data_IF_635511996661
#
_entry.id   IF_635511996661
#
_cell.length_a   1.000
_cell.length_b   1.000
_cell.length_c   1.000
_cell.angle_alpha   90.00
_cell.angle_beta   90.00
_cell.angle_gamma   90.00
#
_symmetry.space_group_name_H-M   'P 1'
#
loop_
_entity.id
_entity.type
_entity.pdbx_description
1 polymer ?
#
# COMPACT_ATOMS: atom_id res chain seq x y z
N UNK A 1 -11.40 -12.88 15.34
CA UNK A 1 -10.67 -13.45 14.49
C UNK A 1 -9.35 -14.07 14.96
N UNK A 2 -8.24 -13.57 16.17
CA UNK A 2 -7.47 -14.18 16.96
C UNK A 2 -7.52 -16.23 16.69
N UNK A 3 -8.87 -16.51 17.30
CA UNK A 3 -9.12 -17.15 17.62
C UNK A 3 -9.49 -18.62 16.64
N UNK A 4 -9.99 -18.22 15.51
CA UNK A 4 -10.12 -18.54 13.92
C UNK A 4 -9.38 -18.63 13.56
N UNK A 5 -8.05 -18.10 13.50
CA UNK A 5 -6.74 -18.58 12.63
C UNK A 5 -5.84 -19.60 13.54
N UNK A 6 -5.90 -19.59 14.44
CA UNK A 6 -5.41 -20.66 15.40
C UNK A 6 -5.67 -22.22 14.91
N UNK A 7 -7.14 -22.35 14.56
CA UNK A 7 -7.99 -23.21 14.03
C UNK A 7 -7.44 -23.97 12.70
N UNK A 8 -7.76 -22.67 11.59
CA UNK A 8 -7.13 -22.76 10.35
C UNK A 8 -6.11 -22.38 9.90
N UNK A 9 -4.99 -22.38 10.92
CA UNK A 9 -3.18 -22.80 11.12
C UNK A 9 -3.33 -24.70 11.47
N UNK A 10 -4.07 -24.57 12.47
CA UNK A 10 -3.33 -26.07 13.06
C UNK A 10 -4.11 -27.11 11.91
N UNK A 11 -5.32 -27.01 10.83
CA UNK A 11 -5.46 -27.57 9.68
C UNK A 11 -5.06 -27.74 8.87
N UNK A 12 -4.00 -26.39 8.07
CA UNK A 12 -3.54 -26.09 6.93
C UNK A 12 -2.12 -25.93 6.70
N UNK A 13 -1.27 -26.01 8.18
CA UNK A 13 -0.07 -25.61 8.52
C UNK A 13 0.82 -27.21 7.99
N UNK A 14 0.18 -28.70 8.16
CA UNK A 14 1.00 -29.63 8.44
C UNK A 14 1.56 -30.03 6.88
N UNK A 15 -0.07 -29.48 6.08
CA UNK A 15 0.03 -29.85 4.56
C UNK A 15 0.68 -29.02 3.70
N UNK A 16 1.42 -27.45 4.51
CA UNK A 16 1.53 -26.09 3.64
C UNK A 16 2.69 -25.42 4.67
N UNK A 17 3.77 -25.05 3.87
CA UNK A 17 4.78 -24.30 4.72
C UNK A 17 4.35 -23.14 4.36
N UNK A 18 3.62 -22.01 5.32
CA UNK A 18 3.96 -20.54 5.04
C UNK A 18 4.64 -20.28 4.45
N UNK A 19 6.05 -20.22 5.53
CA UNK A 19 7.39 -19.81 4.79
C UNK A 19 7.79 -19.87 3.38
N UNK A 20 7.35 -21.21 2.77
CA UNK A 20 7.89 -20.99 1.48
C UNK A 20 7.11 -20.38 0.58
N UNK A 21 5.95 -20.30 1.01
CA UNK A 21 4.87 -19.35 0.07
C UNK A 21 4.76 -17.83 0.22
N UNK A 22 5.53 -17.41 0.73
CA UNK A 22 5.17 -16.11 2.06
C UNK A 22 5.67 -15.42 0.70
N UNK A 23 7.07 -15.75 0.54
CA UNK A 23 7.32 -14.32 -0.62
C UNK A 23 7.33 -14.55 -1.73
N UNK A 24 6.72 -15.68 -2.08
CA UNK A 24 5.95 -15.85 -3.32
C UNK A 24 4.68 -14.88 -3.55
N UNK A 25 4.04 -14.89 -2.32
CA UNK A 25 3.10 -14.05 -1.98
C UNK A 25 2.98 -12.28 -1.92
N UNK A 26 4.29 -12.13 -1.53
CA UNK A 26 4.37 -11.01 -1.39
C UNK A 26 5.03 -10.10 -3.03
N UNK A 27 5.40 -10.93 -3.60
CA UNK A 27 5.85 -10.63 -5.00
C UNK A 27 4.47 -10.90 -5.67
N UNK A 28 3.63 -11.94 -5.74
CA UNK A 28 2.46 -12.05 -6.72
C UNK A 28 1.28 -12.50 -6.53
N UNK A 29 0.96 -12.60 -5.07
CA UNK A 29 -0.31 -13.68 -4.66
C UNK A 29 -1.15 -12.76 -4.05
N UNK A 30 -1.35 -11.74 -4.32
CA UNK A 30 -2.55 -10.67 -3.86
C UNK A 30 -3.66 -10.31 -4.71
N UNK A 31 -3.00 -10.90 -6.31
CA UNK A 31 -4.10 -10.66 -7.15
C UNK A 31 -4.15 -12.04 -7.58
N UNK A 32 -5.46 -12.97 -7.75
CA UNK A 32 -5.72 -14.31 -8.21
C UNK A 32 -5.06 -14.48 -9.55
N UNK A 33 -4.95 -13.79 -10.51
CA UNK A 33 -4.65 -13.57 -11.78
C UNK A 33 -3.48 -14.17 -11.65
N UNK A 34 -2.65 -13.90 -10.45
CA UNK A 34 -0.94 -14.63 -10.72
C UNK A 34 -0.99 -16.23 -11.36
N UNK A 35 -2.49 -16.72 -10.80
CA UNK A 35 -2.36 -18.21 -11.30
C UNK A 35 -2.39 -18.49 -12.75
N UNK A 36 -2.80 -17.40 -13.08
CA UNK A 36 -2.55 -17.53 -15.15
C UNK A 36 -1.26 -17.54 -15.28
N UNK A 37 -0.33 -17.56 -14.86
CA UNK A 37 1.08 -18.30 -15.13
C UNK A 37 1.94 -17.40 -16.35
N UNK A 38 1.64 -16.15 -16.73
CA UNK A 38 1.83 -15.59 -17.94
C UNK A 38 2.22 -14.09 -17.46
N UNK A 39 3.18 -13.20 -17.50
CA UNK A 39 3.11 -11.61 -17.47
C UNK A 39 2.61 -10.93 -16.13
N UNK A 40 2.66 -11.77 -15.33
CA UNK A 40 1.95 -11.16 -14.13
C UNK A 40 2.29 -9.58 -13.88
N UNK A 41 3.57 -9.06 -13.79
CA UNK A 41 3.67 -7.92 -14.06
C UNK A 41 3.16 -7.24 -15.10
N UNK A 42 3.09 -7.48 -15.97
CA UNK A 42 2.57 -6.57 -17.37
C UNK A 42 0.98 -6.44 -17.34
N UNK A 43 0.27 -7.86 -16.78
CA UNK A 43 -0.87 -7.59 -16.68
C UNK A 43 -1.55 -6.76 -15.42
N UNK A 44 -0.50 -6.94 -14.31
CA UNK A 44 -0.97 -5.52 -13.21
C UNK A 44 -0.45 -4.55 -13.92
N UNK A 45 0.18 -4.10 -14.30
CA UNK A 45 0.61 -2.38 -15.11
C UNK A 45 -0.82 -2.72 -15.79
N UNK A 46 -1.28 -3.36 -16.41
CA UNK A 46 -2.51 -3.19 -17.52
C UNK A 46 -3.59 -2.90 -16.40
N UNK A 47 -4.03 -3.96 -15.54
CA UNK A 47 -4.47 -3.51 -14.71
C UNK A 47 -5.01 -2.01 -13.60
N UNK A 48 -4.14 -1.99 -13.28
CA UNK A 48 -3.41 -0.67 -12.92
C UNK A 48 -3.93 0.96 -13.79
N UNK A 49 -3.15 0.55 -14.81
CA UNK A 49 -3.78 1.41 -15.98
C UNK A 49 -5.21 1.92 -16.04
N UNK A 50 -6.27 0.47 -16.19
CA UNK A 50 -7.51 0.09 -16.49
C UNK A 50 -8.44 1.08 -14.80
N UNK A 51 -7.54 0.69 -13.56
CA UNK A 51 -8.14 0.92 -12.53
C UNK A 51 -8.24 2.50 -12.88
N UNK A 52 -7.03 3.45 -13.19
CA UNK A 52 -6.79 4.81 -12.79
C UNK A 52 -7.88 5.73 -14.15
N UNK A 53 -7.97 4.86 -15.00
CA UNK A 53 -8.20 4.96 -16.38
C UNK A 53 -10.38 5.14 -16.17
N UNK A 54 -10.68 3.83 -15.49
CA UNK A 54 -12.02 4.07 -15.40
C UNK A 54 -12.23 4.35 -14.05
N UNK A 55 -11.71 4.27 -13.03
CA UNK A 55 -12.37 4.34 -11.52
C UNK A 55 -11.93 6.15 -11.52
N UNK A 56 -10.96 6.78 -11.75
CA UNK A 56 -10.47 7.51 -11.47
C UNK A 56 -11.23 8.97 -12.73
N UNK A 57 -10.77 8.37 -13.91
CA UNK A 57 -12.05 9.49 -14.71
C UNK A 57 -12.81 9.47 -15.04
N UNK A 58 -13.71 8.15 -15.03
CA UNK A 58 -15.35 8.21 -14.93
C UNK A 58 -15.82 8.65 -13.51
N UNK A 59 -15.74 7.64 -12.39
CA UNK A 59 -16.10 7.88 -11.18
C UNK A 59 -16.06 9.21 -10.96
N UNK A 60 -15.06 10.13 -10.90
CA UNK A 60 -14.71 11.35 -10.54
C UNK A 60 -14.75 12.40 -11.25
N UNK A 61 -15.20 12.04 -12.60
CA UNK A 61 -15.64 13.28 -13.75
C UNK A 61 -14.63 13.96 -14.08
N UNK A 62 -12.90 13.06 -13.85
CA UNK A 62 -11.83 14.40 -14.23
C UNK A 62 -11.58 14.05 -15.50
N UNK A 63 -11.12 15.11 -16.05
CA UNK A 63 -10.93 15.38 -17.35
C UNK A 63 -9.28 14.79 -17.85
N UNK A 64 -9.64 14.10 -18.78
CA UNK A 64 -8.22 13.02 -19.95
C UNK A 64 -6.71 13.79 -19.45
N UNK A 65 -6.85 15.37 -19.71
CA UNK A 65 -5.41 15.95 -19.76
C UNK A 65 -4.71 16.03 -18.17
N UNK A 66 -5.76 15.59 -17.24
CA UNK A 66 -5.26 15.30 -15.56
C UNK A 66 -4.36 13.58 -15.25
N UNK A 67 -5.01 12.99 -16.40
CA UNK A 67 -4.65 11.50 -16.07
C UNK A 67 -3.12 11.44 -15.88
N UNK A 68 -2.36 11.96 -16.86
CA UNK A 68 -0.96 12.02 -16.97
C UNK A 68 -0.31 12.68 -15.63
N UNK A 69 -0.72 13.41 -15.53
CA UNK A 69 -0.21 14.00 -13.79
C UNK A 69 -0.70 13.15 -12.45
N UNK A 70 -1.76 12.17 -12.50
CA UNK A 70 -2.06 11.15 -11.79
C UNK A 70 -0.94 10.38 -11.53
N UNK A 71 -1.34 9.87 -12.87
CA UNK A 71 -0.15 8.37 -13.29
C UNK A 71 1.61 8.62 -12.89
N UNK A 72 1.64 10.20 -13.16
CA UNK A 72 3.08 10.41 -12.56
C UNK A 72 3.17 10.94 -11.31
N UNK A 73 2.19 11.33 -10.37
CA UNK A 73 2.10 11.40 -9.01
C UNK A 73 1.93 9.87 -8.30
N UNK A 74 1.08 8.45 -8.73
CA UNK A 74 1.14 7.62 -8.40
C UNK A 74 2.92 6.40 -8.67
N UNK A 75 3.19 7.22 -9.74
CA UNK A 75 4.78 6.36 -9.81
C UNK A 75 5.72 7.08 -8.91
N UNK A 76 5.53 8.46 -8.59
CA UNK A 76 6.23 9.20 -7.55
C UNK A 76 6.16 8.82 -6.20
N UNK A 77 5.07 8.19 -5.84
CA UNK A 77 4.63 7.81 -4.71
C UNK A 77 5.24 6.10 -4.09
N UNK A 78 5.32 5.36 -5.57
CA UNK A 78 5.66 4.42 -5.76
C UNK A 78 7.63 3.93 -5.54
N UNK A 79 7.97 5.32 -5.80
CA UNK A 79 9.30 4.80 -5.98
C UNK A 79 9.85 5.74 -4.41
N UNK A 80 9.17 6.53 -3.94
CA UNK A 80 9.52 6.90 -2.64
C UNK A 80 8.76 5.78 -1.15
N UNK A 81 8.84 5.11 -1.42
CA UNK A 81 8.19 3.85 -0.64
C UNK A 81 7.38 4.68 0.44
N UNK A 82 7.30 3.47 1.68
CA UNK A 82 6.01 3.81 3.00
C UNK A 82 6.26 5.09 3.89
N UNK A 83 6.34 6.63 3.18
CA UNK A 83 6.73 7.68 4.24
C UNK A 83 6.07 8.71 3.93
N UNK A 84 6.18 9.87 5.20
CA UNK A 84 5.46 10.95 4.90
C UNK A 84 5.46 11.59 3.26
N UNK A 85 4.26 11.99 2.84
CA UNK A 85 4.57 12.38 1.59
C UNK A 85 5.13 14.17 1.47
N UNK A 86 6.22 14.41 0.80
CA UNK A 86 6.53 15.96 0.84
C UNK A 86 5.32 16.73 -0.71
N UNK A 87 4.51 17.03 0.02
CA UNK A 87 3.78 17.67 -0.64
C UNK A 87 3.82 18.61 -1.49
N UNK A 88 4.87 19.62 -0.88
CA UNK A 88 5.14 20.70 -1.85
C UNK A 88 5.87 20.48 -3.12
N UNK A 89 6.96 19.62 -2.75
CA UNK A 89 7.79 19.02 -3.81
C UNK A 89 7.26 17.74 -5.39
N UNK A 90 6.09 17.07 -4.86
CA UNK A 90 5.47 16.51 -5.30
C UNK A 90 4.08 17.30 -6.68
N UNK A 91 3.97 18.47 -5.39
CA UNK A 91 3.22 19.53 -6.41
C UNK A 91 3.46 19.96 -7.42
N UNK A 92 5.41 20.05 -7.53
CA UNK A 92 6.27 21.12 -7.90
C UNK A 92 6.54 20.10 -9.34
N UNK A 93 6.64 18.92 -8.94
CA UNK A 93 6.94 17.44 -10.09
C UNK A 93 5.92 17.53 -11.19
N UNK A 94 4.90 17.72 -10.55
CA UNK A 94 3.41 17.01 -11.27
C UNK A 94 2.81 18.72 -11.98
N UNK A 95 3.74 19.98 -11.72
CA UNK A 95 2.94 21.21 -12.05
C UNK A 95 2.11 21.24 -11.42
N UNK A 96 1.23 21.12 -10.60
CA UNK A 96 -0.08 21.61 -10.09
C UNK A 96 -0.10 22.51 -8.32
N UNK A 97 -1.24 22.22 -7.77
CA UNK A 97 -1.61 22.83 -6.46
C UNK A 97 -1.21 22.14 -5.46
N UNK A 98 -1.09 22.43 -4.08
CA UNK A 98 -0.91 21.35 -2.86
C UNK A 98 -2.24 20.39 -2.92
N UNK A 99 -3.50 21.60 -3.31
CA UNK A 99 -4.66 20.74 -3.00
C UNK A 99 -4.70 19.75 -3.82
N UNK A 100 -4.24 20.05 -4.93
CA UNK A 100 -5.15 18.88 -6.44
C UNK A 100 -4.11 18.08 -5.84
N UNK A 101 -2.73 17.94 -5.25
CA UNK A 101 -1.90 16.50 -5.27
C UNK A 101 -2.53 15.58 -3.85
N UNK A 102 -3.34 16.30 -2.78
CA UNK A 102 -3.94 15.69 -1.84
C UNK A 102 -5.23 15.26 -2.62
N UNK A 103 -6.02 15.82 -3.44
CA UNK A 103 -7.28 15.16 -4.01
C UNK A 103 -6.73 14.00 -5.24
N UNK A 104 -5.56 14.06 -5.51
CA UNK A 104 -5.42 13.01 -7.00
C UNK A 104 -5.03 11.94 -5.50
N UNK A 105 -3.83 12.09 -4.14
CA UNK A 105 -3.98 11.22 -3.14
C UNK A 105 -5.53 10.21 -2.73
N UNK A 106 -6.16 11.05 -2.54
CA UNK A 106 -7.03 10.58 -2.18
C UNK A 106 -8.11 9.86 -3.58
N UNK A 107 -7.91 10.09 -4.50
CA UNK A 107 -8.55 9.14 -5.30
C UNK A 107 -8.08 8.26 -5.70
N UNK A 108 -6.40 7.87 -6.04
CA UNK A 108 -5.65 6.83 -5.52
C UNK A 108 -5.88 5.92 -4.29
N UNK A 109 -6.25 6.83 -3.28
CA UNK A 109 -6.57 5.22 -2.51
C UNK A 109 -8.14 4.98 -2.19
N UNK A 110 -8.76 5.70 -2.55
CA UNK A 110 -10.45 4.98 -3.04
C UNK A 110 -10.21 3.85 -4.53
N UNK A 111 -9.79 4.35 -5.20
CA UNK A 111 -9.23 3.29 -6.39
C UNK A 111 -8.45 2.09 -5.59
N UNK A 112 -7.99 2.27 -4.61
CA UNK A 112 -7.24 0.80 -3.69
C UNK A 112 -6.03 0.51 -4.49
N UNK A 113 -5.15 1.30 -4.86
CA UNK A 113 -4.04 1.70 -5.58
C UNK A 113 -3.11 2.08 -4.54
N UNK A 114 -2.98 2.93 -3.65
CA UNK A 114 -2.31 3.15 -2.22
C UNK A 114 -3.14 3.22 -0.73
N UNK A 115 -2.39 3.30 0.16
CA UNK A 115 -3.02 3.18 1.22
C UNK A 115 -2.48 4.42 2.06
N UNK A 116 -3.30 5.10 2.72
CA UNK A 116 -2.96 7.38 3.06
C UNK A 116 -3.36 6.75 4.35
N UNK A 117 -2.01 7.12 5.35
CA UNK A 117 -2.37 6.52 6.59
C UNK A 117 -2.17 8.07 7.41
N UNK A 118 -2.84 8.30 8.28
CA UNK A 118 -3.21 9.36 9.05
C UNK A 118 -3.22 9.13 11.06
N UNK A 119 -2.25 10.40 11.66
CA UNK A 119 -2.35 10.24 13.38
C UNK A 119 -3.97 10.20 13.65
N UNK A 120 -3.66 9.00 14.91
CA UNK A 120 -4.84 9.60 14.93
C UNK A 120 -5.46 10.15 15.35
N UNK A 121 -6.99 10.98 14.83
CA UNK A 121 -8.02 11.56 15.32
C UNK A 121 -8.05 12.89 13.61
N UNK A 122 -7.00 12.10 12.52
CA UNK A 122 -6.64 13.28 11.48
C UNK A 122 -6.96 12.61 10.66
N UNK A 123 -7.62 12.95 9.30
CA UNK A 123 -8.02 12.95 8.19
C UNK A 123 -7.86 13.64 7.36
N UNK A 124 -8.35 13.34 6.13
CA UNK A 124 -8.72 14.44 4.79
C UNK A 124 -9.46 15.76 5.06
N UNK A 125 -9.14 17.18 5.04
CA UNK A 125 -7.97 17.17 3.81
C UNK A 125 -6.32 17.35 4.82
N UNK A 126 -6.36 16.55 5.55
CA UNK A 126 -5.06 17.13 6.44
C UNK A 126 -3.42 16.26 5.89
N UNK A 127 -2.32 16.71 5.87
CA UNK A 127 -1.51 15.90 5.45
C UNK A 127 -1.08 14.70 6.15
N UNK A 128 -1.21 13.57 5.25
CA UNK A 128 -1.18 12.24 5.67
C UNK A 128 0.62 12.37 6.14
N UNK A 129 0.29 11.57 7.15
CA UNK A 129 1.63 11.33 8.44
C UNK A 129 2.61 9.94 7.33
N UNK A 130 2.11 9.29 6.37
CA UNK A 130 2.49 8.57 5.52
C UNK A 130 1.59 7.57 4.35
N UNK A 131 2.13 7.54 3.21
CA UNK A 131 1.37 7.40 2.17
C UNK A 131 2.71 5.72 1.74
N UNK A 132 2.10 4.84 1.38
CA UNK A 132 2.43 3.37 0.82
C UNK A 132 1.94 3.03 -0.62
N UNK A 133 1.79 2.24 -1.24
CA UNK A 133 1.85 1.46 -1.97
C UNK A 133 0.04 0.62 -1.39
N UNK A 134 -1.12 0.07 -2.35
CA UNK A 134 -1.93 -0.93 -1.40
C UNK A 134 -1.59 -1.90 -0.92
N UNK A 135 -0.47 -2.58 -1.92
CA UNK A 135 0.23 -4.23 -1.08
C UNK A 135 1.45 -4.26 -2.16
N UNK A 136 2.03 -5.08 -1.50
CA UNK A 136 3.62 -5.17 -1.74
C UNK A 136 3.87 -5.46 -3.18
N UNK A 137 2.66 -6.35 -4.43
CA UNK A 137 2.92 -6.70 -5.81
C UNK A 137 3.23 -5.05 -6.71
N UNK A 138 2.38 -3.96 -6.01
CA UNK A 138 2.45 -3.02 -6.92
C UNK A 138 3.81 -2.24 -6.73
N UNK A 139 4.73 -2.76 -5.62
CA UNK A 139 5.80 -2.01 -5.48
C UNK A 139 6.53 -2.87 -6.42
N UNK A 140 6.41 -4.05 -6.43
CA UNK A 140 7.58 -4.83 -7.39
C UNK A 140 7.42 -4.81 -8.84
N UNK A 141 6.05 -4.26 -9.36
CA UNK A 141 5.41 -4.06 -10.72
C UNK A 141 5.98 -2.97 -10.85
N UNK A 142 5.86 -1.43 -10.12
CA UNK A 142 6.16 -0.14 -10.82
C UNK A 142 7.60 -0.31 -10.50
N UNK A 143 8.44 -0.65 -9.87
CA UNK A 143 9.71 -0.01 -9.28
C UNK A 143 10.50 -1.20 -8.74
N UNK A 144 10.93 -2.64 -9.53
CA UNK A 144 11.53 -3.45 -8.89
C UNK A 144 12.92 -3.35 -8.11
N UNK A 145 13.60 -2.28 -8.98
CA UNK A 145 15.09 -2.08 -8.37
C UNK A 145 15.60 -1.55 -6.85
N UNK A 146 14.53 -1.19 -6.05
CA UNK A 146 14.66 -0.36 -4.66
C UNK A 146 13.53 -0.81 -4.16
N UNK A 147 13.27 -2.06 -3.83
CA UNK A 147 12.11 -2.55 -3.15
C UNK A 147 12.65 -2.86 -1.99
N UNK A 148 12.74 -2.24 -0.99
CA UNK A 148 12.92 -2.47 0.40
C UNK A 148 12.70 -3.45 1.53
N UNK A 149 13.19 -4.53 1.87
CA UNK A 149 12.51 -5.62 2.99
C UNK A 149 11.61 -4.74 3.55
N UNK A 150 11.95 -3.62 4.63
CA UNK A 150 11.10 -2.95 5.72
C UNK A 150 9.93 -2.67 4.60
N UNK A 151 9.89 -1.95 3.86
CA UNK A 151 8.63 -1.10 2.92
C UNK A 151 7.69 -2.16 2.56
N UNK A 152 8.14 -3.39 1.96
CA UNK A 152 7.33 -4.95 1.87
C UNK A 152 6.80 -5.38 3.06
N UNK A 153 7.58 -5.37 4.38
CA UNK A 153 6.84 -5.49 5.58
C UNK A 153 5.53 -4.66 5.97
N UNK A 154 6.12 -3.16 5.93
CA UNK A 154 4.98 -2.08 6.37
C UNK A 154 4.08 -2.11 5.53
N UNK A 155 3.82 -2.14 4.34
CA UNK A 155 2.91 -2.41 3.21
C UNK A 155 1.96 -3.45 3.53
N UNK A 156 2.51 -4.65 3.55
CA UNK A 156 1.76 -5.94 4.04
C UNK A 156 1.25 -5.88 5.37
N UNK A 157 1.82 -5.09 6.24
CA UNK A 157 0.99 -5.01 8.14
C UNK A 157 -0.12 -4.09 7.44
N UNK A 158 0.28 -3.42 6.16
CA UNK A 158 -0.91 -2.33 6.66
C UNK A 158 -2.44 -2.85 5.59
N UNK A 159 -1.61 -3.02 4.51
CA UNK A 159 -3.30 -3.81 3.36
C UNK A 159 -3.59 -4.99 4.24
N UNK A 160 -2.58 -6.06 5.05
CA UNK A 160 -3.57 -7.13 6.18
C UNK A 160 -4.72 -6.57 7.27
N UNK A 161 -4.00 -5.51 7.72
CA UNK A 161 -4.91 -4.96 8.66
C UNK A 161 -6.33 -3.74 8.51
N UNK A 162 -6.48 -3.22 7.05
CA UNK A 162 -6.84 -2.03 6.51
C UNK A 162 -8.53 -2.52 6.53
N UNK A 163 -8.88 -3.97 5.98
CA UNK A 163 -9.77 -4.31 5.64
C UNK A 163 -10.57 -4.64 6.97
N UNK A 164 -10.02 -5.13 8.08
CA UNK A 164 -11.24 -5.05 8.94
C UNK A 164 -10.60 -4.00 10.53
N UNK A 165 -9.83 -3.53 9.88
CA UNK A 165 -9.09 -2.57 10.91
C UNK A 165 -9.16 -0.92 10.56
N UNK A 166 -8.92 -0.44 11.76
CA UNK A 166 -8.67 1.08 11.47
C UNK A 166 -7.33 1.07 11.78
N UNK A 167 -6.17 1.53 11.05
CA UNK A 167 -4.56 1.89 10.82
C UNK A 167 -4.82 3.19 10.96
N UNK A 168 -3.77 3.64 12.15
CA UNK A 168 -3.25 5.14 12.42
C UNK A 168 -1.33 4.89 12.35
N UNK A 169 -0.99 6.21 12.41
CA UNK A 169 0.78 6.11 12.32
C UNK A 169 0.81 6.33 14.23
N UNK A 170 1.92 5.89 15.20
CA UNK A 170 2.03 6.20 15.94
C UNK A 170 3.33 6.94 16.36
N UNK A 171 3.56 7.91 16.20
CA UNK A 171 4.79 8.64 16.17
C UNK A 171 5.32 8.66 15.26
N UNK A 172 6.58 8.08 15.17
CA UNK A 172 8.10 8.03 13.69
C UNK A 172 8.21 6.88 13.67
N UNK A 173 8.19 6.61 12.04
CA UNK A 173 8.65 5.33 11.25
C UNK A 173 7.74 4.61 11.07
N UNK A 174 7.78 3.13 11.67
CA UNK A 174 7.10 1.72 11.32
C UNK A 174 6.20 1.50 12.76
N UNK A 175 5.93 2.61 13.19
CA UNK A 175 5.21 2.25 14.61
C UNK A 175 3.12 2.97 14.45
N UNK A 176 2.63 1.70 14.49
CA UNK A 176 1.34 1.73 14.01
C UNK A 176 0.17 1.87 15.23
N UNK A 177 -0.87 2.23 15.24
CA UNK A 177 -1.97 2.20 16.03
C UNK A 177 -3.10 1.56 15.55
N UNK A 178 -3.47 0.45 16.11
CA UNK A 178 -4.63 -0.65 15.74
C UNK A 178 -5.96 -0.06 16.48
N UNK A 179 -7.25 0.06 15.70
CA UNK A 179 -8.24 0.21 16.65
C UNK A 179 -8.26 1.27 17.55
N UNK A 180 -7.18 2.31 17.09
CA UNK A 180 -6.98 3.49 18.61
C UNK A 180 -6.48 2.44 20.07
N UNK A 181 -6.52 1.41 19.88
CA UNK A 181 -5.69 0.84 20.84
C UNK A 181 -4.02 0.07 21.18
N UNK A 182 -4.22 -1.23 20.34
CA UNK A 182 -3.07 -1.97 20.15
C UNK A 182 -1.57 -1.39 19.21
N UNK A 183 -0.39 -1.02 20.04
CA UNK A 183 0.24 -0.58 19.24
C UNK A 183 1.89 -1.59 18.47
N UNK A 184 1.73 -1.86 17.76
CA UNK A 184 2.39 -2.36 16.80
C UNK A 184 3.86 -1.67 16.52
N UNK A 185 5.12 -2.52 16.12
CA UNK A 185 5.74 -2.30 15.59
C UNK A 185 6.37 -3.29 14.34
N UNK A 186 6.27 -2.70 13.01
CA UNK A 186 7.11 -3.42 11.52
C UNK A 186 8.26 -3.32 11.79
N UNK A 187 9.37 -4.47 11.92
CA UNK A 187 10.33 -4.48 11.34
C UNK A 187 10.48 -6.12 10.41
N UNK A 188 11.34 -5.91 9.70
CA UNK A 188 12.41 -7.34 8.63
C UNK A 188 12.41 -8.10 10.22
N UNK A 189 12.44 -9.35 9.48
CA UNK A 189 12.46 -10.35 10.68
C UNK A 189 14.29 -10.78 10.95
N UNK A 190 15.13 -9.89 10.32
CA UNK A 190 16.53 -10.12 10.82
C UNK A 190 16.98 -9.39 11.89
N UNK A 191 16.26 -8.74 12.75
CA UNK A 191 16.66 -8.51 14.13
C UNK A 191 15.64 -9.61 15.32
N UNK A 192 17.27 -9.63 15.96
CA UNK A 192 17.36 -10.54 17.48
C UNK A 192 16.48 -9.50 18.47
N UNK A 193 15.34 -9.21 17.81
CA UNK A 193 14.01 -8.33 18.78
C UNK A 193 12.97 -9.06 19.82
N UNK A 194 13.39 -9.22 20.98
CA UNK A 194 12.62 -9.44 22.44
C UNK A 194 11.66 -8.87 22.23
N UNK A 195 10.21 -9.63 21.94
CA UNK A 195 8.96 -8.97 21.51
C UNK A 195 8.49 -8.97 23.44
N UNK A 196 8.10 -7.30 23.78
CA UNK A 196 7.78 -7.40 24.64
C UNK A 196 6.64 -7.06 24.87
#
# INVERSE_FOLDING_TARGET
ILHSHEHITRQILPEVSPNKYFTLYLHHGFYPFFLEHRNFSENLLKTMNMMTEVDILLIKQIELKYLTKIKKLFYLLAVDGPKAPNVSQLANDIETSRATVMNYMKYLAEARLINVIYPRGQEFPKKPSKVMMHNPNLMYAIYPIRVEQQDIMETFFVNSMWKDHTVNQAGKDNYYIIDGGKKFRVCDAVGNGKVR
#
